data_IF_459485561209
#
_entry.id   IF_459485561209
#
_cell.length_a   1.000
_cell.length_b   1.000
_cell.length_c   1.000
_cell.angle_alpha   90.00
_cell.angle_beta   90.00
_cell.angle_gamma   90.00
#
_symmetry.space_group_name_H-M   'P 1'
#
loop_
_entity.id
_entity.type
_entity.pdbx_description
1 polymer ?
#
# COMPACT_ATOMS: atom_id res chain seq x y z
N UNK A 1 17.83 19.82 4.64
CA UNK A 1 16.99 18.88 3.65
C UNK A 1 17.38 17.50 4.91
N UNK A 2 15.79 16.41 5.00
CA UNK A 2 15.82 16.39 6.44
C UNK A 2 16.04 14.23 6.19
N UNK A 3 16.53 13.75 6.89
CA UNK A 3 16.94 12.56 6.94
C UNK A 3 15.51 11.67 7.14
N UNK A 4 14.45 12.43 7.61
CA UNK A 4 12.59 11.79 7.42
C UNK A 4 12.44 12.06 6.04
N UNK A 5 12.88 12.82 5.22
CA UNK A 5 12.17 12.80 3.57
C UNK A 5 12.79 11.59 2.91
N UNK A 6 14.33 11.37 3.44
CA UNK A 6 15.05 9.90 2.76
C UNK A 6 14.52 8.57 3.03
N UNK A 7 13.69 8.43 4.92
CA UNK A 7 13.46 7.52 5.13
C UNK A 7 11.82 7.39 4.74
N UNK A 8 11.12 8.67 4.39
CA UNK A 8 9.62 8.59 4.00
C UNK A 8 9.91 7.85 2.41
N UNK A 9 10.68 8.42 1.71
CA UNK A 9 10.79 8.14 0.46
C UNK A 9 11.37 6.63 0.14
N UNK A 10 12.53 5.91 1.08
CA UNK A 10 13.07 4.31 1.26
C UNK A 10 11.65 3.82 1.97
N UNK A 11 10.75 4.07 2.52
CA UNK A 11 10.18 3.19 3.50
C UNK A 11 8.92 3.17 2.31
N UNK A 12 8.39 4.16 1.59
CA UNK A 12 7.57 4.41 0.36
C UNK A 12 7.90 3.29 -1.06
N UNK A 13 9.07 3.31 -1.20
CA UNK A 13 9.67 2.49 -2.01
C UNK A 13 9.98 1.26 -1.74
N UNK A 14 10.27 0.73 -0.58
CA UNK A 14 9.99 -0.53 0.43
C UNK A 14 9.04 -0.81 0.35
N UNK A 15 7.86 -0.13 0.62
CA UNK A 15 6.53 -1.08 0.70
C UNK A 15 5.70 -0.85 -0.77
N UNK A 16 6.68 -0.19 -1.26
CA UNK A 16 5.76 -0.74 -2.97
C UNK A 16 6.10 -1.87 -3.38
N UNK A 17 7.63 -1.71 -3.25
CA UNK A 17 8.16 -2.50 -3.60
C UNK A 17 8.48 -4.43 -3.71
N UNK A 18 8.01 -4.35 -1.70
CA UNK A 18 7.55 -4.97 -1.65
C UNK A 18 6.22 -5.69 -1.42
N UNK A 19 5.27 -4.96 -1.58
CA UNK A 19 3.68 -5.17 -2.02
C UNK A 19 3.92 -5.58 -3.39
N UNK A 20 4.31 -4.98 -4.28
CA UNK A 20 4.17 -5.33 -5.88
C UNK A 20 5.06 -6.49 -5.67
N UNK A 21 5.78 -6.98 -4.89
CA UNK A 21 6.74 -8.39 -5.05
C UNK A 21 6.15 -9.83 -4.28
N UNK A 22 5.36 -8.93 -3.00
CA UNK A 22 5.02 -9.98 -2.12
C UNK A 22 3.62 -10.10 -2.64
N UNK A 23 2.78 -9.37 -3.68
CA UNK A 23 1.61 -10.02 -4.22
C UNK A 23 1.92 -10.65 -5.30
N UNK A 24 2.33 -9.99 -6.23
CA UNK A 24 3.01 -10.86 -7.79
C UNK A 24 3.38 -12.41 -7.10
N UNK A 25 4.36 -12.40 -5.94
CA UNK A 25 4.94 -13.51 -5.79
C UNK A 25 4.18 -14.23 -4.76
N UNK A 26 3.25 -14.23 -4.09
CA UNK A 26 2.46 -14.41 -3.17
C UNK A 26 0.80 -14.86 -3.85
N UNK A 27 0.82 -14.09 -4.84
CA UNK A 27 -0.86 -14.35 -5.74
C UNK A 27 -0.13 -15.72 -6.34
N UNK A 28 0.58 -15.53 -7.30
CA UNK A 28 1.44 -16.58 -8.21
C UNK A 28 1.90 -17.45 -7.24
N UNK A 29 2.65 -17.66 -6.64
CA UNK A 29 2.74 -19.01 -5.13
C UNK A 29 1.13 -19.84 -5.23
N UNK A 30 0.06 -18.69 -4.60
CA UNK A 30 -0.94 -19.14 -4.12
C UNK A 30 -1.82 -19.79 -5.76
N UNK A 31 -2.05 -19.02 -6.59
CA UNK A 31 -2.78 -19.87 -7.70
C UNK A 31 -1.58 -20.76 -7.92
N UNK A 32 -0.64 -21.61 -8.17
CA UNK A 32 0.16 -21.79 -8.27
C UNK A 32 0.17 -23.62 -7.31
N UNK A 33 -0.48 -23.09 -6.32
CA UNK A 33 -0.49 -23.73 -5.07
C UNK A 33 -1.97 -24.05 -5.06
N UNK A 34 -3.15 -23.86 -6.49
CA UNK A 34 -4.32 -23.98 -6.29
C UNK A 34 -5.28 -23.79 -5.39
N UNK A 35 -4.28 -22.66 -4.81
CA UNK A 35 -5.39 -21.19 -4.15
C UNK A 35 -6.04 -20.55 -5.43
N UNK A 36 -7.00 -20.26 -5.59
CA UNK A 36 -8.20 -19.78 -5.96
C UNK A 36 -7.57 -18.38 -5.83
N UNK A 37 -6.75 -17.20 -7.47
CA UNK A 37 -6.47 -16.27 -7.22
C UNK A 37 -7.27 -15.32 -6.03
N UNK A 38 -6.96 -14.83 -4.96
CA UNK A 38 -7.41 -14.12 -3.84
C UNK A 38 -8.58 -12.80 -4.65
N UNK A 39 -9.96 -13.74 -4.80
CA UNK A 39 -10.79 -12.52 -5.80
C UNK A 39 -11.38 -11.21 -4.38
N UNK A 40 -10.42 -10.55 -4.87
CA UNK A 40 -10.77 -9.40 -3.46
C UNK A 40 -12.08 -9.20 -3.71
N UNK A 41 -12.68 -9.22 -2.72
CA UNK A 41 -14.08 -8.93 -2.80
C UNK A 41 -14.35 -7.24 -2.94
N UNK A 42 -15.38 -7.55 -3.80
CA UNK A 42 -15.75 -5.92 -3.94
C UNK A 42 -16.29 -5.16 -3.23
N UNK A 43 -16.30 -5.62 -2.01
CA UNK A 43 -16.39 -5.19 -0.35
C UNK A 43 -14.61 -4.30 0.45
N UNK A 44 -13.88 -5.53 0.19
CA UNK A 44 -12.66 -5.65 0.73
C UNK A 44 -11.99 -4.28 -0.34
N UNK A 45 -12.33 -4.39 -1.52
CA UNK A 45 -11.70 -3.06 -2.53
C UNK A 45 -12.56 -2.01 -1.87
N UNK A 46 -13.76 -1.87 -1.83
CA UNK A 46 -14.26 -0.16 -1.28
C UNK A 46 -13.58 0.17 -0.19
N UNK A 47 -13.50 -1.00 1.12
CA UNK A 47 -12.82 -0.51 2.37
C UNK A 47 -11.18 0.05 2.13
N UNK A 48 -10.59 -0.98 1.58
CA UNK A 48 -9.11 -0.26 0.96
C UNK A 48 -9.56 1.01 0.66
N UNK A 49 -10.26 0.81 -0.67
CA UNK A 49 -10.38 2.25 -0.76
C UNK A 49 -10.86 3.51 0.30
N UNK A 50 -11.41 3.20 1.18
CA UNK A 50 -12.12 4.56 2.01
C UNK A 50 -10.69 4.77 2.84
N UNK A 51 -10.30 3.48 3.04
CA UNK A 51 -8.92 3.65 4.23
C UNK A 51 -7.92 4.31 3.86
N UNK A 52 -7.40 4.13 2.03
CA UNK A 52 -6.50 5.08 1.39
C UNK A 52 -7.18 6.50 1.19
N UNK A 53 -8.35 6.80 1.03
CA UNK A 53 -8.86 8.14 1.11
C UNK A 53 -8.65 8.98 2.36
N UNK A 54 -8.79 8.32 3.76
CA UNK A 54 -9.06 9.06 4.84
C UNK A 54 -7.22 9.10 4.94
N UNK A 55 -6.33 8.12 4.85
CA UNK A 55 -5.19 8.51 4.76
C UNK A 55 -4.51 9.29 4.12
N UNK A 56 -5.34 9.85 2.93
CA UNK A 56 -4.94 10.70 1.53
C UNK A 56 -5.08 11.76 2.48
N UNK A 57 -6.12 12.07 2.61
CA UNK A 57 -6.59 13.21 4.07
C UNK A 57 -5.54 14.03 4.91
N UNK A 58 -5.60 12.46 5.92
CA UNK A 58 -4.32 12.92 7.05
C UNK A 58 -3.06 13.40 6.49
N UNK A 59 -2.45 12.62 5.86
CA UNK A 59 -1.55 13.09 4.60
C UNK A 59 -1.42 14.61 4.23
N UNK A 60 -2.33 15.27 3.95
CA UNK A 60 -2.42 16.08 3.07
C UNK A 60 -2.78 17.65 4.29
N UNK A 61 -3.35 17.10 5.64
CA UNK A 61 -3.60 17.77 6.80
C UNK A 61 -2.09 17.97 7.45
N UNK A 62 -1.04 16.79 7.39
CA UNK A 62 -0.23 17.13 7.97
C UNK A 62 0.85 17.54 7.11
N UNK A 63 1.01 17.72 5.81
CA UNK A 63 1.34 18.74 4.80
C UNK A 63 1.05 19.68 4.50
N UNK A 64 0.49 20.27 5.11
CA UNK A 64 0.08 21.92 5.56
C UNK A 64 0.36 22.15 6.48
N UNK A 65 0.36 21.52 8.04
CA UNK A 65 0.69 22.24 9.30
C UNK A 65 2.38 22.14 9.44
N UNK A 66 2.92 21.03 8.35
CA UNK A 66 4.81 20.65 8.41
C UNK A 66 4.83 22.11 7.58
N UNK A 67 4.61 23.08 6.58
CA UNK A 67 4.90 23.82 5.82
C UNK A 67 5.14 25.07 7.11
#
# INVERSE_FOLDING_TARGET
>A
MSLNSIINTLTRMVSRRAMNWGINKGIDRVAKSGGKPAQVSAKQAKDMRMAVKRARQAARLTRRIGR
#
